data_IF_190296734061
#
_entry.id   IF_190296734061
#
_cell.length_a   1.000
_cell.length_b   1.000
_cell.length_c   1.000
_cell.angle_alpha   90.00
_cell.angle_beta   90.00
_cell.angle_gamma   90.00
#
_symmetry.space_group_name_H-M   'P 1'
#
loop_
_entity.id
_entity.type
_entity.pdbx_description
1 polymer ?
#
# COMPACT_ATOMS: atom_id res chain seq x y z
N UNK A 1 47.32 -61.17 -7.19
CA UNK A 1 46.83 -62.39 -8.22
C UNK A 1 45.37 -61.59 -8.36
N UNK A 2 45.28 -60.93 -9.69
CA UNK A 2 44.15 -60.76 -10.23
C UNK A 2 43.37 -59.95 -9.76
N UNK A 3 43.06 -58.70 -9.59
CA UNK A 3 41.91 -57.77 -10.83
C UNK A 3 41.19 -58.55 -11.27
N UNK A 4 39.76 -57.82 -11.23
CA UNK A 4 38.55 -57.78 -12.17
C UNK A 4 37.16 -57.35 -11.79
N UNK A 5 36.69 -56.10 -11.96
CA UNK A 5 36.34 -55.73 -12.75
C UNK A 5 35.89 -54.36 -13.41
N UNK A 6 36.26 -53.47 -13.63
CA UNK A 6 35.36 -52.44 -13.84
C UNK A 6 34.41 -52.28 -15.13
N UNK A 7 33.17 -51.99 -14.55
CA UNK A 7 31.83 -51.48 -15.31
C UNK A 7 31.61 -49.80 -15.98
N UNK A 8 31.25 -49.63 -16.69
CA UNK A 8 31.41 -47.97 -17.16
C UNK A 8 29.91 -47.80 -17.40
N UNK A 9 29.83 -46.58 -17.00
CA UNK A 9 28.78 -45.24 -18.29
C UNK A 9 27.71 -45.23 -16.95
N UNK A 10 27.26 -43.84 -16.68
CA UNK A 10 26.89 -42.64 -17.52
C UNK A 10 25.47 -43.28 -17.71
N UNK A 11 24.73 -42.40 -17.01
CA UNK A 11 23.98 -41.39 -18.29
C UNK A 11 23.15 -40.56 -16.79
N UNK A 12 23.09 -39.16 -17.16
CA UNK A 12 22.01 -38.18 -16.55
C UNK A 12 20.33 -38.50 -16.46
N UNK A 13 19.95 -38.86 -15.43
CA UNK A 13 18.45 -38.64 -15.75
C UNK A 13 17.86 -37.26 -15.19
N UNK A 14 17.87 -36.05 -15.62
CA UNK A 14 17.89 -35.26 -15.56
C UNK A 14 15.82 -34.93 -14.85
N UNK A 15 15.18 -34.97 -13.97
CA UNK A 15 14.30 -35.15 -13.20
C UNK A 15 13.71 -33.92 -13.46
N UNK A 16 12.60 -34.05 -14.57
CA UNK A 16 11.79 -33.13 -14.72
C UNK A 16 10.68 -32.27 -13.52
N UNK A 17 11.08 -31.04 -13.57
CA UNK A 17 10.20 -30.54 -12.63
C UNK A 17 8.60 -30.36 -13.46
N UNK A 18 8.16 -31.04 -13.13
CA UNK A 18 6.43 -31.14 -13.56
C UNK A 18 6.11 -30.03 -12.50
N UNK A 19 6.10 -28.70 -12.74
CA UNK A 19 5.51 -27.75 -12.26
C UNK A 19 4.38 -27.13 -13.04
N UNK A 20 3.10 -27.88 -12.93
CA UNK A 20 2.11 -27.64 -13.59
C UNK A 20 1.73 -26.33 -12.90
N UNK A 21 1.53 -24.94 -13.56
CA UNK A 21 0.79 -24.15 -13.21
C UNK A 21 -0.95 -24.35 -12.85
N UNK A 22 -0.62 -24.38 -11.91
CA UNK A 22 -2.24 -24.12 -10.94
C UNK A 22 -2.75 -22.72 -11.81
N UNK A 23 -4.27 -23.21 -12.40
CA UNK A 23 -4.87 -21.46 -12.65
C UNK A 23 -5.73 -21.24 -11.30
N UNK A 24 -5.18 -20.24 -10.66
CA UNK A 24 -5.22 -19.73 -9.76
C UNK A 24 -6.93 -19.47 -10.02
N UNK A 25 -7.63 -19.99 -9.56
CA UNK A 25 -9.35 -19.68 -9.73
C UNK A 25 -9.65 -20.27 -8.35
N UNK A 26 -9.98 -18.98 -7.33
CA UNK A 26 -10.67 -18.61 -6.73
C UNK A 26 -11.43 -17.49 -7.24
N UNK A 27 -12.18 -17.47 -7.86
CA UNK A 27 -13.28 -16.50 -8.52
C UNK A 27 -14.56 -16.83 -7.62
N UNK A 28 -14.85 -16.41 -6.52
CA UNK A 28 -16.21 -16.79 -5.60
C UNK A 28 -17.24 -16.29 -6.65
N UNK A 29 -17.97 -17.67 -7.18
CA UNK A 29 -19.69 -17.65 -7.39
C UNK A 29 -20.60 -16.97 -7.01
N UNK A 30 -20.59 -15.45 -7.03
CA UNK A 30 -21.35 -14.40 -6.81
C UNK A 30 -22.05 -14.15 -7.79
N UNK A 31 -23.40 -13.82 -7.91
CA UNK A 31 -23.74 -13.36 -9.10
C UNK A 31 -23.41 -11.88 -9.00
N UNK A 32 -23.43 -11.76 -10.82
CA UNK A 32 -23.58 -9.61 -11.05
C UNK A 32 -24.40 -9.19 -10.51
N UNK A 33 -24.44 -8.09 -9.51
CA UNK A 33 -25.58 -7.66 -8.40
C UNK A 33 -25.43 -7.56 -7.02
N UNK A 34 -25.07 -8.93 -6.46
CA UNK A 34 -25.31 -8.85 -4.92
C UNK A 34 -23.63 -7.93 -4.03
N UNK A 35 -24.45 -7.24 -3.23
CA UNK A 35 -23.61 -6.71 -2.49
C UNK A 35 -22.12 -7.16 -2.31
N UNK A 36 -20.93 -6.82 -2.53
CA UNK A 36 -19.47 -7.59 -2.32
C UNK A 36 -20.15 -8.11 -1.23
N UNK A 37 -20.00 -9.08 -0.61
CA UNK A 37 -19.58 -9.77 0.66
C UNK A 37 -18.08 -9.97 1.32
N UNK A 38 -17.08 -9.34 2.05
CA UNK A 38 -16.10 -9.54 2.28
C UNK A 38 -15.55 -11.07 2.22
N UNK A 39 -14.59 -10.97 1.40
CA UNK A 39 -13.81 -12.21 1.44
C UNK A 39 -11.94 -11.86 1.23
N UNK A 40 -11.26 -12.37 1.56
CA UNK A 40 -10.86 -13.63 2.44
C UNK A 40 -10.23 -13.78 3.73
N UNK A 41 -11.02 -14.10 4.22
CA UNK A 41 -10.38 -15.03 5.63
C UNK A 41 -10.24 -13.89 6.81
N UNK A 42 -11.14 -13.63 7.08
CA UNK A 42 -12.11 -13.11 8.35
C UNK A 42 -11.46 -12.38 9.28
N UNK A 43 -11.15 -10.90 8.94
CA UNK A 43 -10.85 -9.49 9.55
C UNK A 43 -11.11 -8.28 8.69
N UNK A 44 -11.54 -6.97 9.34
CA UNK A 44 -11.23 -6.12 8.77
C UNK A 44 -10.06 -5.70 7.95
N UNK A 45 -10.14 -4.95 6.86
CA UNK A 45 -8.90 -4.09 6.35
C UNK A 45 -7.71 -3.74 7.54
N UNK A 46 -6.65 -3.27 7.63
CA UNK A 46 -5.94 -2.25 8.57
C UNK A 46 -6.67 -0.99 7.61
N UNK A 47 -7.28 -0.54 6.43
CA UNK A 47 -7.79 0.73 6.04
C UNK A 47 -8.88 0.49 6.52
N UNK A 48 -9.57 -0.38 6.69
CA UNK A 48 -10.95 -0.55 7.04
C UNK A 48 -11.04 -0.07 8.39
N UNK A 49 -10.22 -0.54 9.28
CA UNK A 49 -9.47 -0.27 10.68
C UNK A 49 -9.64 1.36 11.25
N UNK A 50 -8.51 1.69 10.25
CA UNK A 50 -8.34 2.95 10.36
C UNK A 50 -9.55 4.14 9.96
N UNK A 51 -10.20 3.90 9.01
CA UNK A 51 -11.41 4.48 8.74
C UNK A 51 -12.47 4.22 9.79
N UNK A 52 -12.41 3.34 10.05
CA UNK A 52 -13.37 3.11 11.05
C UNK A 52 -13.16 3.81 12.46
N UNK A 53 -11.89 3.89 12.35
CA UNK A 53 -11.54 5.06 14.47
C UNK A 53 -11.37 6.36 13.56
N UNK A 54 -10.99 6.47 12.75
CA UNK A 54 -11.32 8.24 12.04
C UNK A 54 -12.90 8.54 11.74
N UNK A 55 -13.78 8.10 11.91
CA UNK A 55 -15.25 8.06 11.38
C UNK A 55 -15.15 8.52 9.72
N UNK A 56 -14.48 7.86 9.25
CA UNK A 56 -14.70 7.98 7.66
C UNK A 56 -15.42 7.09 6.80
N UNK A 57 -15.53 6.18 7.17
CA UNK A 57 -16.47 5.26 7.06
C UNK A 57 -17.77 5.84 6.49
N UNK A 58 -18.09 5.49 5.47
CA UNK A 58 -19.92 6.02 5.21
C UNK A 58 -21.25 4.73 5.87
N UNK A 59 -21.70 5.21 6.52
CA UNK A 59 -23.08 4.67 7.14
C UNK A 59 -23.07 2.97 6.95
N UNK A 60 -23.62 2.72 5.93
CA UNK A 60 -23.76 1.36 5.21
C UNK A 60 -22.57 0.66 5.67
N UNK A 61 -21.02 0.90 5.43
CA UNK A 61 -20.00 0.26 5.81
C UNK A 61 -19.35 0.68 7.77
N UNK A 62 -19.95 1.53 8.03
CA UNK A 62 -19.87 1.51 9.77
C UNK A 62 -20.27 0.70 10.41
N UNK A 63 -22.07 0.64 9.89
CA UNK A 63 -22.37 -0.50 10.53
C UNK A 63 -22.31 -1.76 10.07
N UNK A 64 -21.52 -2.55 9.13
CA UNK A 64 -21.25 -3.78 8.86
C UNK A 64 -19.77 -3.89 9.88
N UNK A 65 -19.04 -2.51 9.75
CA UNK A 65 -17.49 -2.96 10.46
C UNK A 65 -18.42 -2.93 12.09
N UNK A 66 -19.18 -2.48 12.70
CA UNK A 66 -19.83 -2.46 14.23
C UNK A 66 -20.05 -3.56 14.12
N UNK A 67 -21.04 -4.32 13.43
CA UNK A 67 -21.35 -6.07 13.07
C UNK A 67 -20.12 -6.78 13.81
N UNK A 68 -19.62 -6.17 12.48
CA UNK A 68 -18.64 -7.03 12.36
C UNK A 68 -17.19 -7.32 13.99
N UNK A 69 -17.40 -6.36 14.86
CA UNK A 69 -16.41 -5.97 16.04
C UNK A 69 -17.00 -6.53 16.98
N UNK A 70 -18.86 -6.88 16.94
CA UNK A 70 -19.76 -7.29 17.86
C UNK A 70 -19.13 -9.16 18.32
N UNK A 71 -18.73 -10.11 16.99
CA UNK A 71 -18.33 -10.71 17.03
C UNK A 71 -16.77 -11.10 16.87
N UNK A 72 -15.88 -10.46 16.73
CA UNK A 72 -14.38 -10.59 16.26
C UNK A 72 -13.65 -9.57 17.49
N UNK A 73 -12.87 -10.40 18.09
CA UNK A 73 -12.42 -9.60 19.33
C UNK A 73 -11.14 -9.24 18.77
N UNK A 74 -10.49 -9.94 18.10
CA UNK A 74 -9.19 -9.46 17.27
C UNK A 74 -9.71 -7.96 16.44
N UNK A 75 -10.27 -7.80 15.89
CA UNK A 75 -10.09 -6.29 14.96
C UNK A 75 -10.58 -5.76 15.93
N UNK A 76 -11.59 -5.81 17.38
CA UNK A 76 -11.81 -5.08 18.24
C UNK A 76 -10.41 -4.37 19.16
N UNK A 77 -9.91 -5.71 19.36
CA UNK A 77 -8.36 -5.18 20.09
C UNK A 77 -7.26 -4.21 19.00
N UNK A 78 -7.20 -4.30 18.03
CA UNK A 78 -7.25 -3.15 16.73
C UNK A 78 -7.20 -2.23 16.30
N UNK A 79 -8.36 -1.85 16.93
CA UNK A 79 -9.20 -0.67 16.78
C UNK A 79 -9.10 -0.11 18.24
N UNK A 80 -9.10 -0.61 19.42
CA UNK A 80 -8.00 0.13 20.66
C UNK A 80 -6.93 0.50 20.56
N UNK A 81 -5.93 -0.48 20.07
CA UNK A 81 -4.75 -0.24 19.51
C UNK A 81 -4.41 0.96 18.62
N UNK A 82 -5.34 1.01 17.74
CA UNK A 82 -4.86 2.63 16.77
C UNK A 82 -5.67 3.68 17.48
N UNK A 83 -7.00 3.15 18.60
CA UNK A 83 -7.38 4.69 19.15
C UNK A 83 -5.81 5.04 20.27
N UNK A 84 -5.57 3.87 20.84
CA UNK A 84 -4.64 4.19 21.76
C UNK A 84 -3.17 5.13 21.46
N UNK A 85 -2.88 4.71 19.90
CA UNK A 85 -1.86 5.42 19.24
C UNK A 85 -2.32 6.53 18.71
N UNK A 86 -3.92 6.96 18.16
CA UNK A 86 -4.37 8.34 17.97
C UNK A 86 -4.48 9.19 19.37
N UNK A 87 -4.67 8.78 20.29
CA UNK A 87 -4.56 9.51 22.23
C UNK A 87 -2.92 9.97 22.12
N UNK A 88 -1.95 8.85 21.93
CA UNK A 88 -0.56 9.37 22.10
C UNK A 88 0.08 10.22 21.29
N UNK A 89 -0.40 10.57 20.33
CA UNK A 89 -0.01 11.31 19.14
C UNK A 89 -1.10 12.91 19.51
N UNK A 90 -2.18 12.80 19.76
CA UNK A 90 -2.52 13.78 19.99
C UNK A 90 -1.86 14.52 21.37
N UNK A 91 -1.48 13.51 22.35
CA UNK A 91 -1.02 13.79 24.08
C UNK A 91 0.66 14.15 24.08
N UNK A 92 1.31 14.02 22.60
CA UNK A 92 2.53 14.30 22.00
C UNK A 92 3.03 15.12 22.45
N UNK A 93 1.83 16.44 22.19
CA UNK A 93 2.12 18.25 22.03
C UNK A 93 2.04 18.50 20.91
N UNK A 94 1.48 19.76 20.68
CA UNK A 94 0.88 20.71 20.06
C UNK A 94 2.55 20.61 19.19
N UNK A 95 2.37 20.96 17.16
CA UNK A 95 3.19 21.27 16.78
C UNK A 95 3.38 22.87 16.47
N UNK A 96 4.47 23.21 17.14
CA UNK A 96 4.42 24.81 16.96
C UNK A 96 4.92 25.36 15.91
N UNK A 97 3.98 25.97 15.19
CA UNK A 97 4.58 26.98 13.96
C UNK A 97 5.65 28.23 14.28
N UNK A 98 6.59 28.08 13.22
CA UNK A 98 7.83 28.67 13.39
C UNK A 98 7.45 30.32 13.05
N UNK A 99 7.89 31.12 14.28
CA UNK A 99 7.69 32.21 13.72
C UNK A 99 8.57 33.09 12.49
N UNK A 100 8.75 32.69 11.95
CA UNK A 100 9.66 32.87 10.55
C UNK A 100 8.64 32.50 9.44
N UNK A 101 7.93 30.94 9.66
CA UNK A 101 7.19 30.32 8.88
C UNK A 101 5.77 31.14 9.12
N UNK A 102 5.19 32.05 9.80
CA UNK A 102 4.01 32.57 9.75
C UNK A 102 4.46 34.00 9.42
N UNK A 103 5.86 34.29 9.35
CA UNK A 103 6.43 36.13 8.62
C UNK A 103 6.09 35.73 7.45
N UNK A 104 6.26 34.43 6.66
CA UNK A 104 6.50 34.47 5.43
C UNK A 104 4.93 34.20 4.61
N UNK A 105 4.12 33.63 5.06
CA UNK A 105 2.74 32.96 5.58
C UNK A 105 1.96 34.60 5.20
N UNK A 106 2.26 35.65 6.33
CA UNK A 106 1.63 36.91 6.38
C UNK A 106 1.49 37.17 5.00
N UNK A 107 2.81 37.18 4.28
CA UNK A 107 2.86 38.16 3.00
C UNK A 107 2.51 37.49 1.53
N UNK A 108 1.46 36.37 1.84
CA UNK A 108 0.73 35.93 0.79
C UNK A 108 -0.19 36.90 0.05
N UNK A 109 -0.79 37.32 0.46
CA UNK A 109 -1.60 38.39 0.29
C UNK A 109 -1.43 39.75 -0.52
N UNK A 110 0.29 39.58 -0.04
CA UNK A 110 0.93 40.62 -1.01
C UNK A 110 1.91 40.71 -2.11
N UNK A 111 1.95 38.91 -2.66
CA UNK A 111 2.67 38.83 -3.23
C UNK A 111 1.90 39.39 -4.92
N UNK A 112 2.34 39.74 -5.77
CA UNK A 112 1.81 40.26 -6.75
C UNK A 112 1.53 39.33 -7.53
N UNK A 113 -0.16 39.09 -7.91
CA UNK A 113 -0.56 38.49 -8.69
C UNK A 113 -0.22 38.93 -10.28
N UNK A 114 1.25 38.83 -10.47
CA UNK A 114 1.29 39.46 -12.05
C UNK A 114 -0.02 38.43 -13.39
N UNK A 115 -0.52 39.47 -13.62
CA UNK A 115 -1.77 39.39 -14.31
C UNK A 115 -1.36 38.38 -15.49
N UNK A 116 -2.04 37.25 -16.08
CA UNK A 116 -1.84 36.26 -17.05
C UNK A 116 -0.52 36.16 -17.96
N UNK A 117 -0.14 34.75 -17.79
CA UNK A 117 1.01 34.08 -18.92
C UNK A 117 0.62 34.62 -20.53
N UNK A 118 1.69 35.11 -20.60
CA UNK A 118 1.60 34.88 -22.23
C UNK A 118 0.90 33.64 -23.24
N UNK A 119 -0.13 33.81 -23.32
CA UNK A 119 -0.99 33.08 -24.87
C UNK A 119 0.49 31.84 -25.06
N UNK A 120 0.34 30.36 -24.72
CA UNK A 120 1.35 29.45 -25.13
C UNK A 120 1.57 29.55 -26.19
N UNK A 121 2.63 30.20 -27.09
CA UNK A 121 3.22 29.69 -28.23
C UNK A 121 3.91 28.24 -28.02
N UNK A 122 3.80 27.50 -28.23
CA UNK A 122 4.34 26.18 -28.13
C UNK A 122 6.14 26.35 -27.86
N UNK A 123 6.80 25.95 -27.00
CA UNK A 123 7.66 24.86 -26.97
C UNK A 123 8.11 24.82 -25.84
N UNK A 124 7.87 23.04 -25.45
CA UNK A 124 9.23 22.21 -25.78
C UNK A 124 9.83 21.77 -24.32
N UNK A 125 9.20 20.92 -23.41
CA UNK A 125 9.48 20.87 -22.01
C UNK A 125 11.37 20.70 -21.55
N UNK A 126 11.70 21.35 -20.73
CA UNK A 126 12.74 21.29 -19.94
C UNK A 126 12.70 21.32 -18.51
N UNK A 127 12.84 20.30 -17.74
CA UNK A 127 12.45 20.07 -16.40
C UNK A 127 14.06 20.42 -16.06
N UNK A 128 14.02 20.81 -14.97
CA UNK A 128 15.17 21.18 -14.05
C UNK A 128 15.54 19.86 -13.17
N UNK A 129 16.50 19.47 -13.28
CA UNK A 129 17.24 17.72 -13.37
C UNK A 129 17.35 17.22 -11.58
N UNK A 130 16.87 18.54 -10.43
CA UNK A 130 17.15 18.02 -9.30
C UNK A 130 16.22 17.07 -8.56
N UNK A 131 15.40 16.26 -9.59
CA UNK A 131 14.24 15.52 -8.87
C UNK A 131 14.23 14.28 -9.16
N UNK A 132 15.34 13.64 -10.19
CA UNK A 132 15.51 12.38 -10.78
C UNK A 132 16.32 11.69 -9.83
N UNK A 133 16.15 10.83 -8.74
CA UNK A 133 17.22 10.14 -8.38
C UNK A 133 16.45 8.81 -8.39
N UNK A 134 16.76 8.16 -9.75
CA UNK A 134 16.74 6.68 -9.92
C UNK A 134 17.29 6.29 -8.54
N UNK A 135 16.78 5.28 -8.07
CA UNK A 135 17.54 4.60 -6.71
C UNK A 135 16.59 3.22 -6.32
N UNK A 136 15.28 2.51 -7.81
CA UNK A 136 14.46 1.54 -7.09
C UNK A 136 14.41 0.40 -8.62
N UNK A 137 14.81 0.80 -9.50
CA UNK A 137 14.69 0.00 -11.03
C UNK A 137 16.27 -0.49 -11.01
N UNK A 138 17.14 -0.42 -10.26
CA UNK A 138 18.72 -1.09 -10.31
C UNK A 138 18.02 -2.75 -9.54
N UNK A 139 17.20 -3.32 -8.77
CA UNK A 139 17.31 -4.10 -7.51
C UNK A 139 16.78 -5.57 -8.82
N UNK A 140 15.90 -5.27 -9.98
CA UNK A 140 15.39 -6.20 -10.77
C UNK A 140 16.58 -6.63 -11.73
N UNK A 141 17.54 -6.52 -11.91
CA UNK A 141 18.50 -7.26 -12.73
C UNK A 141 19.86 -8.12 -12.22
N UNK A 142 19.63 -8.91 -10.84
CA UNK A 142 20.39 -9.54 -10.57
C UNK A 142 19.68 -10.64 -9.68
N UNK A 143 19.24 -11.49 -10.22
CA UNK A 143 18.86 -13.22 -10.14
C UNK A 143 18.33 -13.71 -11.32
#
# INVERSE_FOLDING_TARGET
MVDSGSFRRAFSSFSSFSRLPSPFASQSEAPVGAPRQFGSTEHLSTEAIAAFVDGELRMSAHLRAAHHLSMCAECALEIDAQRQARSALRDSGGIRVPVSLLGLLSQIPHIPHEAAPPSSSSHEGDLPPALASDEVRRRRKRR
#
